data_IF_434348827849
#
_entry.id   IF_434348827849
#
_cell.length_a   1.000
_cell.length_b   1.000
_cell.length_c   1.000
_cell.angle_alpha   90.00
_cell.angle_beta   90.00
_cell.angle_gamma   90.00
#
_symmetry.space_group_name_H-M   'P 1'
#
loop_
_entity.id
_entity.type
_entity.pdbx_description
1 polymer ?
#
# COMPACT_ATOMS: atom_id res chain seq x y z
N UNK A 1 3.44 36.53 5.63
CA UNK A 1 4.53 36.94 4.97
C UNK A 1 3.82 36.48 3.54
N UNK A 2 3.29 37.29 2.44
CA UNK A 2 3.48 36.92 1.36
C UNK A 2 4.05 36.36 0.59
N UNK A 3 4.42 35.37 -0.38
CA UNK A 3 5.19 34.54 -0.85
C UNK A 3 5.85 35.72 -2.35
N UNK A 4 7.40 35.25 -2.11
CA UNK A 4 7.70 36.48 -3.68
C UNK A 4 6.88 35.90 -4.84
N UNK A 5 6.94 37.32 -5.71
CA UNK A 5 6.47 36.96 -7.49
C UNK A 5 6.98 36.33 -7.48
N UNK A 6 8.50 35.60 -7.48
CA UNK A 6 9.09 34.76 -8.19
C UNK A 6 8.89 33.19 -7.76
N UNK A 7 7.83 33.00 -6.70
CA UNK A 7 7.69 31.86 -6.06
C UNK A 7 7.08 30.45 -7.45
N UNK A 8 7.79 29.58 -7.37
CA UNK A 8 7.31 28.94 -8.58
C UNK A 8 5.88 28.05 -8.55
N UNK A 9 4.90 27.63 -9.28
CA UNK A 9 3.43 27.25 -9.07
C UNK A 9 3.80 25.97 -8.91
N UNK A 10 2.94 25.26 -7.90
CA UNK A 10 3.37 23.71 -7.46
C UNK A 10 2.65 22.69 -8.21
N UNK A 11 1.94 23.04 -9.53
CA UNK A 11 2.19 21.85 -10.87
C UNK A 11 3.19 22.10 -11.23
N UNK A 12 4.21 22.97 -11.52
CA UNK A 12 5.65 23.12 -11.81
C UNK A 12 6.43 22.45 -11.46
N UNK A 13 7.02 22.48 -9.53
CA UNK A 13 7.27 21.94 -9.02
C UNK A 13 7.02 20.30 -9.05
N UNK A 14 5.26 20.00 -9.04
CA UNK A 14 5.02 18.88 -9.21
C UNK A 14 5.68 17.58 -10.12
N UNK A 15 5.71 18.30 -11.64
CA UNK A 15 6.02 17.93 -12.80
C UNK A 15 7.33 17.55 -12.88
N UNK A 16 8.25 19.13 -12.08
CA UNK A 16 9.55 18.34 -12.04
C UNK A 16 9.96 17.19 -10.89
N UNK A 17 9.19 17.07 -9.71
CA UNK A 17 9.86 15.84 -9.00
C UNK A 17 9.34 14.66 -9.54
N UNK A 18 8.17 14.80 -10.49
CA UNK A 18 8.03 13.43 -11.69
C UNK A 18 8.84 13.04 -12.50
N UNK A 19 9.88 14.46 -12.97
CA UNK A 19 11.04 13.95 -14.18
C UNK A 19 12.16 13.48 -13.01
N UNK A 20 12.24 13.81 -11.58
CA UNK A 20 13.36 13.55 -11.52
C UNK A 20 13.06 12.05 -11.34
N UNK A 21 11.97 11.50 -10.58
CA UNK A 21 11.76 10.18 -10.11
C UNK A 21 11.30 9.29 -11.19
N UNK A 22 11.34 9.95 -12.55
CA UNK A 22 10.73 8.97 -13.78
C UNK A 22 11.99 9.13 -14.85
N UNK A 23 12.91 10.11 -14.27
CA UNK A 23 14.51 10.19 -15.75
C UNK A 23 13.81 10.68 -17.06
N UNK A 24 12.59 10.63 -16.94
CA UNK A 24 11.92 11.45 -18.69
C UNK A 24 10.80 12.36 -18.23
N UNK A 25 10.71 13.16 -19.22
CA UNK A 25 9.83 14.43 -19.46
C UNK A 25 8.95 13.47 -19.66
N UNK A 26 8.92 13.01 -20.71
CA UNK A 26 8.00 12.26 -21.64
C UNK A 26 6.75 11.35 -20.68
N UNK A 27 7.29 10.69 -19.93
CA UNK A 27 6.85 9.53 -18.72
C UNK A 27 6.35 10.69 -17.48
N UNK A 28 6.64 11.75 -17.48
CA UNK A 28 6.29 12.55 -15.91
C UNK A 28 5.25 13.22 -16.51
N UNK A 29 5.14 13.68 -18.20
CA UNK A 29 4.06 14.13 -18.70
C UNK A 29 2.80 13.52 -19.35
N UNK A 30 2.68 11.98 -19.48
CA UNK A 30 1.76 11.06 -19.34
C UNK A 30 0.85 10.69 -18.36
N UNK A 31 1.31 10.94 -16.99
CA UNK A 31 0.67 11.18 -15.60
C UNK A 31 -0.40 11.72 -15.43
N UNK A 32 0.05 13.45 -15.27
CA UNK A 32 -0.96 14.30 -15.36
C UNK A 32 -1.80 14.35 -16.91
N UNK A 33 -1.68 13.98 -17.99
CA UNK A 33 -2.81 14.30 -19.07
C UNK A 33 -1.28 15.71 -19.72
N UNK A 34 -0.84 15.82 -19.75
CA UNK A 34 -0.32 16.94 -20.06
C UNK A 34 0.45 16.69 -21.33
N UNK A 35 0.59 17.72 -22.54
CA UNK A 35 1.47 16.90 -23.88
C UNK A 35 2.65 17.29 -23.30
N UNK A 36 3.34 16.54 -24.19
CA UNK A 36 5.10 16.26 -23.17
C UNK A 36 5.63 17.93 -24.11
N UNK A 37 4.92 18.78 -25.21
CA UNK A 37 5.84 19.79 -25.23
C UNK A 37 5.24 20.46 -24.39
N UNK A 38 4.13 20.93 -23.86
CA UNK A 38 3.62 21.63 -22.76
C UNK A 38 4.42 21.40 -21.36
N UNK A 39 4.82 20.22 -20.93
CA UNK A 39 5.82 19.89 -19.83
C UNK A 39 7.24 20.29 -20.30
N UNK A 40 7.93 19.98 -21.29
CA UNK A 40 9.16 20.70 -21.36
C UNK A 40 8.98 22.03 -21.37
N UNK A 41 8.23 22.73 -22.00
CA UNK A 41 8.30 24.30 -21.78
C UNK A 41 8.15 24.32 -20.48
N UNK A 42 7.09 23.72 -19.79
CA UNK A 42 7.18 24.46 -18.28
C UNK A 42 8.02 24.01 -17.48
N UNK A 43 9.07 23.12 -17.67
CA UNK A 43 10.13 22.68 -16.69
C UNK A 43 11.07 23.71 -17.19
N UNK A 44 11.53 24.36 -18.54
CA UNK A 44 11.91 25.59 -18.97
C UNK A 44 11.59 26.83 -18.37
N UNK A 45 10.32 26.88 -18.24
CA UNK A 45 9.59 28.17 -17.77
C UNK A 45 10.59 27.97 -16.18
N UNK A 46 10.88 27.23 -15.34
CA UNK A 46 10.71 27.11 -13.77
C UNK A 46 11.93 27.13 -13.67
N UNK A 47 12.89 26.82 -14.82
CA UNK A 47 14.37 26.99 -14.49
C UNK A 47 14.81 28.52 -14.81
N UNK A 48 13.82 29.25 -15.37
CA UNK A 48 14.11 30.47 -15.68
C UNK A 48 13.85 31.10 -14.66
N UNK A 49 12.71 31.15 -14.15
CA UNK A 49 12.22 31.57 -13.00
C UNK A 49 13.30 31.41 -11.83
N UNK A 50 13.68 30.19 -11.78
CA UNK A 50 15.08 29.69 -10.39
C UNK A 50 16.52 30.26 -10.61
N UNK A 51 16.73 31.00 -12.14
CA UNK A 51 18.06 31.60 -12.65
C UNK A 51 18.95 30.28 -12.81
N UNK A 52 18.77 29.14 -12.72
CA UNK A 52 19.12 27.07 -13.00
C UNK A 52 19.09 26.76 -13.19
N UNK A 53 19.58 26.09 -14.07
CA UNK A 53 19.39 24.25 -15.05
C UNK A 53 19.64 23.26 -14.06
N UNK A 54 18.17 22.75 -13.68
CA UNK A 54 17.48 21.81 -12.77
C UNK A 54 17.50 20.35 -13.59
N UNK A 55 17.84 20.08 -15.19
CA UNK A 55 17.51 18.74 -15.96
C UNK A 55 18.69 18.93 -16.72
N UNK A 56 19.99 18.10 -16.89
CA UNK A 56 20.51 17.77 -17.96
C UNK A 56 20.08 16.94 -18.60
N UNK A 57 19.74 16.83 -20.14
CA UNK A 57 19.20 16.31 -20.91
C UNK A 57 20.28 15.71 -21.97
N UNK A 58 20.23 14.81 -21.92
CA UNK A 58 20.45 13.38 -22.90
C UNK A 58 20.03 12.64 -23.88
N UNK A 59 20.62 11.54 -24.54
CA UNK A 59 20.24 10.61 -25.09
C UNK A 59 19.77 9.52 -24.53
N UNK A 60 19.70 9.23 -23.42
CA UNK A 60 19.17 8.41 -22.04
C UNK A 60 18.44 8.83 -21.19
N UNK A 61 18.05 9.78 -21.26
CA UNK A 61 16.57 10.56 -20.76
C UNK A 61 17.01 12.20 -20.04
N UNK A 62 16.35 12.06 -18.85
CA UNK A 62 16.70 13.70 -17.72
C UNK A 62 17.30 13.32 -16.70
N UNK A 63 18.27 13.80 -16.26
CA UNK A 63 18.68 13.77 -14.97
C UNK A 63 18.90 15.01 -14.12
N UNK A 64 18.56 14.71 -12.99
CA UNK A 64 18.35 16.06 -12.34
C UNK A 64 20.15 16.48 -12.18
N UNK A 65 20.72 18.06 -12.08
CA UNK A 65 21.53 18.55 -11.94
C UNK A 65 21.98 18.53 -10.46
N UNK A 66 23.68 18.78 -9.59
CA UNK A 66 23.44 19.03 -8.41
C UNK A 66 22.24 19.80 -7.84
N UNK A 67 22.13 21.16 -8.37
CA UNK A 67 20.85 22.26 -7.85
C UNK A 67 19.34 20.96 -8.45
N UNK A 68 19.34 20.66 -9.21
CA UNK A 68 18.24 20.21 -9.04
C UNK A 68 18.09 18.93 -8.46
N UNK A 69 18.75 18.39 -8.01
CA UNK A 69 18.45 17.15 -6.58
C UNK A 69 18.31 17.81 -5.52
N UNK A 70 18.56 19.21 -5.21
CA UNK A 70 18.40 20.50 -4.24
C UNK A 70 17.25 20.60 -4.08
N UNK A 71 16.68 21.49 -5.23
CA UNK A 71 15.62 21.96 -5.24
C UNK A 71 14.47 20.60 -5.40
N UNK A 72 14.20 19.14 -5.87
CA UNK A 72 13.89 18.38 -6.06
C UNK A 72 13.81 18.00 -4.52
N UNK A 73 14.41 18.10 -3.25
CA UNK A 73 14.16 17.47 -2.31
C UNK A 73 13.53 18.89 -1.50
N UNK A 74 13.39 20.02 -2.09
CA UNK A 74 12.82 21.62 -1.65
C UNK A 74 11.28 21.47 -1.84
N UNK A 75 11.08 21.11 -3.19
CA UNK A 75 9.80 20.87 -3.70
C UNK A 75 8.99 19.53 -3.42
N UNK A 76 9.01 18.27 -2.81
CA UNK A 76 8.83 17.54 -2.17
C UNK A 76 8.49 17.89 -0.79
N UNK A 77 9.33 18.66 -0.40
CA UNK A 77 8.64 19.04 1.12
C UNK A 77 7.45 20.46 0.85
N UNK A 78 7.56 21.19 0.21
CA UNK A 78 6.23 21.80 -0.12
C UNK A 78 5.23 21.12 -1.08
N UNK A 79 5.17 20.09 -1.80
CA UNK A 79 4.07 19.50 -2.67
C UNK A 79 3.41 18.79 -1.54
N UNK A 80 4.18 17.79 -0.35
CA UNK A 80 4.15 16.89 0.75
C UNK A 80 3.12 18.12 1.70
N UNK A 81 3.28 19.58 1.94
CA UNK A 81 2.30 20.53 3.00
C UNK A 81 1.02 20.80 2.42
N UNK A 82 1.44 20.66 0.78
CA UNK A 82 0.37 21.17 -0.26
C UNK A 82 -0.89 19.64 -0.18
N UNK A 83 -0.55 18.78 -0.14
CA UNK A 83 -1.29 17.73 0.11
C UNK A 83 -1.83 17.55 1.57
N UNK A 84 -1.15 17.84 2.74
CA UNK A 84 -1.39 17.45 4.12
C UNK A 84 -2.54 18.90 3.86
N UNK A 85 -2.63 19.84 3.58
CA UNK A 85 -3.44 20.88 3.79
C UNK A 85 -4.83 20.72 2.81
N UNK A 86 -4.86 20.17 1.68
CA UNK A 86 -5.92 19.01 0.75
C UNK A 86 -6.52 18.02 1.83
N UNK A 87 -5.75 17.10 2.10
CA UNK A 87 -6.04 16.04 3.63
C UNK A 87 -6.72 16.87 4.40
N UNK A 88 -6.10 17.81 5.10
CA UNK A 88 -6.99 18.57 6.65
C UNK A 88 -8.47 18.97 5.86
N UNK A 89 -8.38 19.95 4.97
CA UNK A 89 -9.87 20.45 4.01
C UNK A 89 -10.83 18.99 3.76
N UNK A 90 -10.48 17.88 3.21
CA UNK A 90 -11.03 16.94 3.28
C UNK A 90 -11.76 16.42 4.31
N UNK A 91 -10.93 15.98 5.17
CA UNK A 91 -10.97 15.30 6.32
C UNK A 91 -12.07 16.36 7.15
N UNK A 92 -11.56 17.75 7.18
CA UNK A 92 -13.04 18.52 7.89
C UNK A 92 -14.50 18.26 6.70
N UNK A 93 -14.10 18.75 5.44
CA UNK A 93 -15.72 18.11 4.64
C UNK A 93 -16.44 17.09 4.78
N UNK A 94 -15.42 16.20 5.02
CA UNK A 94 -15.92 14.53 5.52
C UNK A 94 -16.96 14.51 6.63
N UNK A 95 -16.16 15.24 7.97
CA UNK A 95 -16.56 15.56 9.35
C UNK A 95 -18.12 15.90 9.19
N UNK A 96 -18.19 17.16 8.66
CA UNK A 96 -19.02 18.13 8.79
C UNK A 96 -20.05 16.90 8.06
N UNK A 97 -19.90 15.99 6.73
CA UNK A 97 -20.89 15.29 6.52
C UNK A 97 -21.47 13.82 6.99
N UNK A 98 -20.51 13.74 8.17
CA UNK A 98 -20.59 12.38 8.75
C UNK A 98 -20.29 11.49 7.74
N UNK A 99 -19.31 11.47 7.00
CA UNK A 99 -18.85 10.44 6.43
C UNK A 99 -17.18 10.30 7.03
N UNK A 100 -17.20 8.85 7.20
CA UNK A 100 -15.78 8.47 7.57
C UNK A 100 -15.27 7.50 6.22
N UNK A 101 -14.09 7.78 5.49
CA UNK A 101 -13.73 7.49 4.59
C UNK A 101 -12.59 6.16 5.02
N UNK A 102 -12.99 4.91 4.63
CA UNK A 102 -11.42 4.07 5.12
C UNK A 102 -11.23 3.39 3.60
N UNK A 103 -9.79 3.06 3.97
CA UNK A 103 -9.09 1.91 2.71
C UNK A 103 -7.98 1.01 3.40
N UNK A 104 -9.04 0.08 2.85
CA UNK A 104 -8.38 -0.79 3.64
C UNK A 104 -7.40 -2.40 2.90
N UNK A 105 -6.04 -2.81 3.19
CA UNK A 105 -6.03 -3.94 2.70
C UNK A 105 -6.91 -4.79 2.56
N UNK A 106 -6.55 -6.13 1.36
CA UNK A 106 -7.44 -6.91 1.00
C UNK A 106 -7.78 -8.06 2.52
N UNK A 107 -6.87 -8.37 2.80
CA UNK A 107 -6.94 -9.22 4.37
C UNK A 107 -8.07 -8.95 5.44
N UNK A 108 -8.24 -7.66 6.03
CA UNK A 108 -8.86 -7.18 6.36
C UNK A 108 -9.99 -6.74 6.09
N UNK A 109 -10.21 -6.01 5.08
CA UNK A 109 -11.18 -5.85 4.28
C UNK A 109 -11.98 -7.16 4.00
N UNK A 110 -11.19 -8.39 3.57
CA UNK A 110 -12.51 -9.21 3.36
C UNK A 110 -12.94 -10.15 4.89
N UNK A 111 -12.40 -10.05 5.36
CA UNK A 111 -12.14 -11.38 6.86
C UNK A 111 -13.01 -10.58 7.97
N UNK A 112 -12.58 -9.29 7.97
CA UNK A 112 -12.54 -8.33 9.32
C UNK A 112 -13.35 -6.75 8.98
N UNK A 113 -13.35 -6.44 8.18
CA UNK A 113 -13.98 -5.19 8.56
C UNK A 113 -15.95 -5.40 8.35
N UNK A 114 -16.24 -6.47 7.57
CA UNK A 114 -17.44 -6.45 7.19
C UNK A 114 -18.35 -6.54 8.54
N UNK A 115 -17.71 -7.61 9.96
CA UNK A 115 -18.15 -7.66 10.90
C UNK A 115 -18.01 -6.20 12.03
N UNK A 116 -17.04 -5.67 11.95
CA UNK A 116 -16.67 -4.63 12.91
C UNK A 116 -17.60 -3.17 12.44
N UNK A 117 -17.79 -3.20 11.07
CA UNK A 117 -19.09 -2.13 10.38
C UNK A 117 -20.02 -2.15 10.59
N UNK A 118 -20.67 -3.44 10.17
CA UNK A 118 -21.83 -3.97 10.65
C UNK A 118 -22.43 -3.75 12.51
N UNK A 119 -21.81 -4.33 12.89
CA UNK A 119 -21.78 -3.89 14.52
C UNK A 119 -21.81 -2.09 14.83
N UNK A 120 -20.73 -1.43 14.08
CA UNK A 120 -20.76 -0.23 14.25
C UNK A 120 -21.79 0.70 13.74
N UNK A 121 -22.29 0.34 12.82
CA UNK A 121 -23.22 0.85 11.73
C UNK A 121 -24.88 0.86 12.72
N UNK A 122 -25.11 -0.29 13.39
CA UNK A 122 -26.16 -0.13 14.33
C UNK A 122 -26.02 1.04 15.45
N UNK A 123 -24.31 1.68 16.01
CA UNK A 123 -24.71 2.55 17.07
C UNK A 123 -24.67 3.86 16.44
N UNK A 124 -24.83 4.09 15.09
CA UNK A 124 -23.95 4.96 14.54
C UNK A 124 -25.17 4.92 12.84
N UNK A 125 -26.69 4.48 13.09
CA UNK A 125 -27.22 5.08 11.83
C UNK A 125 -27.20 6.18 11.00
N UNK A 126 -26.95 7.41 11.08
CA UNK A 126 -26.56 8.77 10.01
C UNK A 126 -25.59 8.78 9.74
N UNK A 127 -24.37 8.14 10.49
CA UNK A 127 -22.62 7.92 9.51
C UNK A 127 -22.77 6.94 8.38
N UNK A 128 -22.26 7.70 7.79
CA UNK A 128 -21.73 6.81 6.34
C UNK A 128 -20.29 6.63 6.53
N UNK A 129 -20.19 5.34 5.91
CA UNK A 129 -18.46 4.73 5.74
C UNK A 129 -18.29 4.46 3.67
N UNK A 130 -17.47 4.94 3.54
CA UNK A 130 -16.81 4.32 2.18
C UNK A 130 -15.73 3.52 2.41
N UNK A 131 -15.52 2.42 1.93
CA UNK A 131 -14.68 1.27 2.40
C UNK A 131 -14.26 1.26 0.67
N UNK A 132 -12.63 1.76 0.48
CA UNK A 132 -11.79 1.13 -0.75
C UNK A 132 -10.89 -0.09 -0.32
N UNK A 133 -10.86 -1.38 -1.17
CA UNK A 133 -9.84 -1.99 -1.26
C UNK A 133 -8.62 -2.01 -1.77
N UNK A 134 -7.77 -2.09 -1.01
CA UNK A 134 -6.41 -1.97 -1.97
C UNK A 134 -5.23 -2.98 -1.58
N UNK A 135 -3.92 -2.74 -1.98
CA UNK A 135 -2.63 -3.76 -0.90
C UNK A 135 -2.42 -2.37 0.07
N UNK A 136 -1.68 -3.07 1.10
CA UNK A 136 -1.27 -2.36 1.74
C UNK A 136 -0.24 -0.73 1.42
N UNK A 137 0.93 -1.21 0.58
CA UNK A 137 0.99 0.15 -0.27
C UNK A 137 0.15 0.98 -0.27
N UNK A 138 -0.54 0.87 -1.23
CA UNK A 138 -1.68 1.88 -1.51
C UNK A 138 -2.52 2.22 -0.63
N UNK A 139 -2.45 1.64 0.10
CA UNK A 139 -3.69 2.12 1.66
C UNK A 139 -2.82 3.18 2.55
N UNK A 140 -1.22 3.25 2.23
CA UNK A 140 -0.39 3.53 2.99
C UNK A 140 -0.24 5.03 1.85
N UNK A 141 -0.28 4.96 0.45
CA UNK A 141 0.13 6.40 -0.03
C UNK A 141 -1.50 7.25 -0.36
N UNK A 142 -2.53 6.00 -0.35
CA UNK A 142 -4.32 6.76 0.04
C UNK A 142 -3.77 7.84 1.47
N UNK A 143 -3.58 7.44 2.38
CA UNK A 143 -3.56 7.97 3.77
C UNK A 143 -2.30 9.49 3.58
N UNK A 144 -1.51 8.80 2.81
CA UNK A 144 -0.45 10.15 2.62
C UNK A 144 -0.67 11.45 2.21
N UNK A 145 -1.49 10.79 0.66
CA UNK A 145 -1.89 11.97 -0.18
C UNK A 145 -3.47 12.61 0.34
N UNK A 146 -4.43 12.11 1.50
CA UNK A 146 -5.25 12.06 2.29
C UNK A 146 -6.57 11.94 1.52
N UNK A 147 -6.30 10.98 0.59
CA UNK A 147 -7.60 10.66 0.26
C UNK A 147 -8.28 9.22 1.03
N UNK A 148 -7.84 9.32 2.56
CA UNK A 148 -8.77 8.18 3.36
C UNK A 148 -8.14 9.11 4.65
N UNK A 149 -9.00 8.63 5.74
CA UNK A 149 -8.94 9.22 7.04
C UNK A 149 -8.85 8.21 8.27
N UNK A 150 -8.92 7.16 7.43
CA UNK A 150 -8.13 5.87 8.52
C UNK A 150 -8.11 4.96 7.59
N UNK A 151 -6.52 3.58 7.49
CA UNK A 151 -6.31 2.98 6.89
C UNK A 151 -6.28 1.91 7.94
N UNK A 152 -6.73 0.14 6.77
CA UNK A 152 -5.74 -1.15 7.38
C UNK A 152 -5.20 -1.87 6.74
N UNK A 153 -3.90 -2.24 7.26
CA UNK A 153 -2.77 -2.94 6.95
C UNK A 153 -2.14 -4.15 7.88
N UNK A 154 -1.70 -4.87 7.37
CA UNK A 154 -1.15 -6.24 7.61
C UNK A 154 0.76 -6.54 6.95
N UNK A 155 1.22 -5.23 6.73
CA UNK A 155 2.57 -5.14 6.23
C UNK A 155 3.38 -4.60 7.33
N UNK A 156 4.83 -5.60 7.45
CA UNK A 156 6.00 -5.64 7.98
C UNK A 156 6.45 -4.01 8.28
N UNK A 157 6.37 -3.23 7.39
CA UNK A 157 7.11 -2.21 6.43
C UNK A 157 6.64 -1.07 7.98
N UNK A 158 7.68 -0.02 7.99
CA UNK A 158 8.01 1.45 8.78
C UNK A 158 6.98 2.05 7.60
N UNK A 159 6.04 3.09 8.92
CA UNK A 159 5.73 3.64 8.41
C UNK A 159 5.34 5.12 8.42
N UNK A 160 6.21 5.69 8.55
CA UNK A 160 7.19 7.20 7.83
C UNK A 160 5.54 8.17 7.75
N UNK A 161 5.42 9.07 8.88
CA UNK A 161 4.74 10.21 9.17
C UNK A 161 3.04 8.95 8.63
N UNK A 162 2.74 8.28 9.53
CA UNK A 162 1.70 7.76 10.02
C UNK A 162 1.85 7.59 11.59
N UNK A 163 0.49 7.72 11.98
CA UNK A 163 0.58 6.77 13.32
C UNK A 163 -0.46 5.70 13.34
N UNK A 164 -0.13 4.37 14.18
CA UNK A 164 -0.23 3.46 14.44
C UNK A 164 -1.28 3.03 15.52
N UNK A 165 -2.08 1.73 15.24
CA UNK A 165 -2.80 1.38 16.65
C UNK A 165 -2.88 -0.35 16.13
N UNK A 166 -2.73 -1.69 16.92
CA UNK A 166 -3.18 -3.02 16.44
C UNK A 166 -4.23 -3.19 16.80
N UNK A 167 -4.82 -4.04 16.10
CA UNK A 167 -6.49 -4.05 16.06
C UNK A 167 -6.52 -5.12 15.90
N UNK A 168 -5.52 -6.05 15.66
CA UNK A 168 -5.28 -7.53 15.77
C UNK A 168 -4.13 -8.14 15.23
N UNK A 169 -4.19 -9.95 15.22
CA UNK A 169 -2.76 -10.73 14.67
C UNK A 169 -3.79 -11.51 13.94
N UNK A 170 -2.49 -11.27 12.94
CA UNK A 170 -2.93 -12.91 12.28
C UNK A 170 -1.47 -13.50 11.45
N UNK A 171 -1.45 -14.80 11.26
CA UNK A 171 -0.56 -15.96 11.28
C UNK A 171 -1.21 -16.34 9.24
N UNK A 172 0.62 -15.71 8.83
CA UNK A 172 0.57 -16.48 7.43
C UNK A 172 0.42 -17.91 7.31
N UNK A 173 -0.12 -18.97 6.52
CA UNK A 173 0.21 -20.45 6.47
C UNK A 173 0.41 -20.92 5.26
N UNK A 174 0.94 -21.99 4.92
CA UNK A 174 1.19 -22.74 4.03
C UNK A 174 0.24 -23.74 3.57
N UNK A 175 -0.34 -23.33 2.17
CA UNK A 175 -1.27 -24.59 1.55
C UNK A 175 -1.23 -24.86 0.45
N UNK A 176 -2.24 -26.19 0.14
CA UNK A 176 -1.90 -26.46 -1.38
C UNK A 176 -3.34 -27.25 -1.24
N UNK A 177 -3.36 -27.42 -2.82
CA UNK A 177 -4.79 -28.41 -2.65
C UNK A 177 -4.14 -29.93 -2.46
N UNK A 178 -5.42 -30.88 -2.20
CA UNK A 178 -5.54 -32.39 -1.65
C UNK A 178 -4.62 -33.55 -2.65
N UNK A 179 -4.78 -32.54 -4.07
CA UNK A 179 -3.27 -33.48 -4.90
C UNK A 179 -2.35 -33.30 -5.39
N UNK A 180 -1.70 -31.86 -4.40
CA UNK A 180 -0.52 -31.75 -4.02
C UNK A 180 0.74 -33.15 -3.60
N UNK A 181 1.66 -32.92 -4.43
CA UNK A 181 2.22 -33.81 -3.25
C UNK A 181 2.84 -33.91 -2.23
N UNK A 182 2.70 -32.49 -1.55
CA UNK A 182 2.73 -32.09 0.10
C UNK A 182 1.79 -32.15 1.17
N UNK A 183 0.67 -32.55 0.30
CA UNK A 183 -0.21 -33.18 1.04
C UNK A 183 -0.11 -34.34 2.06
N UNK A 184 0.92 -34.91 1.82
CA UNK A 184 1.12 -35.85 2.05
C UNK A 184 3.22 -36.21 1.74
N UNK A 185 3.81 -35.94 3.08
CA UNK A 185 3.28 -35.70 4.43
C UNK A 185 3.16 -34.88 5.34
N UNK A 186 2.37 -33.39 4.59
CA UNK A 186 1.92 -32.22 4.89
C UNK A 186 3.22 -31.83 5.73
N UNK A 187 4.30 -31.90 5.59
CA UNK A 187 5.78 -31.10 6.47
C UNK A 187 6.43 -31.01 5.23
N UNK A 188 6.85 -29.47 4.87
CA UNK A 188 8.19 -29.46 3.86
C UNK A 188 9.00 -28.68 4.63
N UNK A 189 10.66 -28.92 4.19
CA UNK A 189 11.65 -27.84 4.86
C UNK A 189 11.48 -26.57 3.97
N UNK A 190 11.64 -25.83 5.15
CA UNK A 190 11.54 -24.14 4.57
C UNK A 190 12.58 -23.98 3.23
N UNK A 191 13.86 -24.29 2.92
CA UNK A 191 14.48 -24.17 1.59
C UNK A 191 13.21 -24.80 0.43
N UNK A 192 12.63 -26.33 0.48
CA UNK A 192 11.98 -26.19 -0.75
C UNK A 192 10.79 -25.43 -1.01
N UNK A 193 10.34 -24.70 0.27
CA UNK A 193 9.28 -23.95 -0.01
C UNK A 193 9.91 -22.55 -0.73
N UNK A 194 10.58 -22.45 -0.27
CA UNK A 194 11.58 -20.65 -0.99
C UNK A 194 12.13 -21.15 -2.30
N UNK A 195 12.58 -22.72 -2.91
CA UNK A 195 12.53 -23.03 -4.01
C UNK A 195 11.64 -23.22 -5.07
N UNK A 196 10.50 -23.44 -4.27
CA UNK A 196 9.26 -23.54 -5.22
C UNK A 196 8.41 -22.81 -5.66
N UNK A 197 8.00 -22.29 -7.22
CA UNK A 197 7.37 -21.25 -7.92
C UNK A 197 5.69 -21.11 -7.32
N UNK A 198 5.59 -20.00 -6.33
CA UNK A 198 4.29 -19.99 -5.61
C UNK A 198 2.81 -19.14 -6.64
N UNK A 199 2.07 -19.27 -6.09
CA UNK A 199 1.00 -18.87 -6.21
C UNK A 199 1.37 -17.46 -5.21
N UNK A 200 1.55 -16.18 -5.78
CA UNK A 200 1.71 -15.27 -4.85
C UNK A 200 0.32 -13.89 -4.95
N UNK A 201 0.69 -12.97 -3.78
CA UNK A 201 -0.21 -11.72 -4.75
C UNK A 201 0.80 -10.12 -4.78
N UNK A 202 0.55 -9.63 -6.00
CA UNK A 202 1.18 -8.66 -6.22
C UNK A 202 2.13 -8.51 -5.74
N UNK A 203 2.78 -7.18 -5.90
CA UNK A 203 4.16 -6.45 -5.81
C UNK A 203 3.14 -5.53 -4.81
N UNK A 204 3.55 -4.63 -3.35
CA UNK A 204 2.74 -4.07 -2.53
C UNK A 204 1.99 -4.80 -1.40
N UNK A 205 1.69 -5.87 -1.85
CA UNK A 205 0.91 -6.84 -0.65
C UNK A 205 1.55 -7.40 0.43
N UNK A 206 0.73 -6.38 1.67
CA UNK A 206 1.39 -6.95 3.18
C UNK A 206 1.57 -8.59 3.18
N UNK A 207 0.69 -9.59 2.77
CA UNK A 207 1.04 -10.78 2.71
C UNK A 207 2.72 -11.23 2.19
N UNK A 208 2.46 -10.69 0.57
CA UNK A 208 3.87 -11.18 -0.02
C UNK A 208 4.81 -10.25 0.96
N UNK A 209 4.95 -9.33 1.15
CA UNK A 209 5.82 -8.55 1.82
C UNK A 209 6.47 -9.11 3.48
N UNK A 210 5.43 -9.75 3.85
CA UNK A 210 5.64 -10.79 5.12
C UNK A 210 6.27 -11.97 4.82
N UNK A 211 5.77 -12.59 4.02
CA UNK A 211 6.76 -13.63 3.59
C UNK A 211 8.27 -13.56 3.32
N UNK A 212 8.54 -12.36 2.00
CA UNK A 212 9.35 -11.90 1.98
C UNK A 212 10.58 -11.96 3.45
N UNK A 213 10.03 -11.11 4.04
CA UNK A 213 10.70 -10.51 5.35
C UNK A 213 11.45 -12.04 5.84
N UNK A 214 9.98 -12.68 6.41
CA UNK A 214 10.67 -13.83 7.41
C UNK A 214 11.33 -14.94 6.54
N UNK A 215 11.27 -14.66 4.96
CA UNK A 215 12.32 -15.74 4.27
C UNK A 215 13.93 -15.15 4.52
N UNK A 216 14.18 -13.93 4.35
CA UNK A 216 15.34 -13.22 4.35
C UNK A 216 15.69 -13.03 5.55
N UNK A 217 14.89 -13.16 6.54
CA UNK A 217 15.18 -13.74 8.45
C UNK A 217 15.83 -14.99 8.99
N UNK A 218 15.77 -15.83 7.48
CA UNK A 218 16.36 -17.09 7.36
C UNK A 218 17.64 -17.18 6.88
N UNK A 219 18.55 -16.05 5.79
CA UNK A 219 18.72 -16.10 4.90
C UNK A 219 18.17 -16.78 3.84
N UNK A 220 17.45 -16.60 3.09
CA UNK A 220 16.64 -17.51 2.05
C UNK A 220 16.06 -16.14 1.00
N UNK A 221 16.00 -16.84 -0.25
CA UNK A 221 15.32 -15.45 -1.07
C UNK A 221 13.93 -15.77 -1.05
N UNK A 222 13.13 -14.66 -1.89
CA UNK A 222 11.97 -14.83 -2.03
C UNK A 222 11.68 -15.67 -3.47
N UNK A 223 10.84 -16.63 -2.96
CA UNK A 223 10.32 -17.65 -4.02
C UNK A 223 9.73 -16.81 -5.13
N UNK A 224 9.91 -17.53 -6.27
CA UNK A 224 9.31 -16.99 -8.19
C UNK A 224 7.91 -17.25 -7.45
N UNK A 225 7.18 -16.38 -8.71
CA UNK A 225 5.74 -16.71 -8.44
C UNK A 225 5.12 -17.37 -10.27
N UNK A 226 4.82 -18.36 -9.72
CA UNK A 226 4.11 -19.05 -10.67
C UNK A 226 3.21 -17.89 -11.35
N UNK A 227 2.78 -17.78 -10.70
CA UNK A 227 1.32 -16.66 -10.63
C UNK A 227 1.08 -15.53 -9.57
N UNK A 228 0.97 -14.40 -10.85
CA UNK A 228 1.15 -13.45 -9.53
C UNK A 228 -0.25 -12.48 -9.69
N UNK A 229 -1.56 -12.31 -8.44
CA UNK A 229 -2.75 -12.37 -8.16
C UNK A 229 -3.06 -10.80 -7.51
N UNK A 230 -3.98 -10.10 -8.24
CA UNK A 230 -4.54 -8.96 -7.51
C UNK A 230 -5.38 -8.91 -5.64
N UNK A 231 -5.75 -9.88 -5.17
CA UNK A 231 -6.36 -10.31 -4.29
C UNK A 231 -6.22 -11.40 -3.90
N UNK A 232 -6.64 -11.66 -3.01
CA UNK A 232 -6.50 -12.70 -1.61
C UNK A 232 -7.40 -13.99 -2.30
N UNK A 233 -8.83 -13.60 -2.36
CA UNK A 233 -9.68 -14.79 -3.09
C UNK A 233 -9.45 -14.89 -4.40
N UNK A 234 -8.34 -14.24 -5.37
CA UNK A 234 -8.04 -14.84 -6.57
C UNK A 234 -6.93 -16.17 -6.15
N UNK A 235 -6.15 -15.99 -5.28
CA UNK A 235 -4.98 -16.30 -4.93
C UNK A 235 -5.61 -17.90 -3.88
N UNK A 236 -6.44 -17.72 -3.03
CA UNK A 236 -7.71 -18.89 -3.03
C UNK A 236 -7.97 -20.02 -4.00
N UNK A 237 -8.18 -19.19 -4.80
CA UNK A 237 -9.47 -19.35 -5.93
C UNK A 237 -8.36 -20.38 -6.57
N UNK A 238 -6.79 -19.99 -7.16
CA UNK A 238 -5.80 -20.67 -8.16
C UNK A 238 -5.36 -21.34 -7.73
N UNK A 239 -5.49 -22.10 -6.13
CA UNK A 239 -4.64 -23.11 -5.27
C UNK A 239 -5.76 -24.16 -5.07
N UNK A 240 -7.17 -23.61 -5.03
CA UNK A 240 -8.09 -24.54 -4.74
C UNK A 240 -8.16 -25.49 -5.86
N UNK A 241 -8.14 -25.07 -7.14
CA UNK A 241 -8.54 -25.46 -8.87
C UNK A 241 -7.06 -25.55 -9.30
N UNK A 242 -5.83 -25.22 -8.66
CA UNK A 242 -4.46 -25.51 -9.17
C UNK A 242 -3.80 -26.29 -8.21
N UNK A 243 -2.70 -26.49 -8.95
CA UNK A 243 -1.82 -27.62 -8.23
C UNK A 243 -0.13 -26.72 -7.69
N UNK A 244 0.14 -25.91 -7.41
CA UNK A 244 0.82 -25.01 -7.25
C UNK A 244 0.50 -24.00 -5.40
N UNK A 245 1.55 -24.57 -4.41
CA UNK A 245 1.64 -23.73 -3.18
C UNK A 245 0.90 -22.19 -2.95
N UNK A 246 0.53 -21.65 -2.41
CA UNK A 246 0.52 -20.60 -1.83
C UNK A 246 1.06 -20.52 -0.11
N UNK A 247 1.68 -19.48 0.37
CA UNK A 247 1.80 -18.71 1.72
C UNK A 247 0.64 -17.48 1.82
N UNK A 248 -0.60 -17.83 2.84
CA UNK A 248 -1.79 -16.60 2.76
C UNK A 248 -2.02 -16.56 4.25
N UNK A 249 -2.97 -15.44 4.23
CA UNK A 249 -3.61 -15.33 5.83
C UNK A 249 -4.36 -16.92 5.86
N UNK A 250 -3.97 -17.66 7.43
CA UNK A 250 -4.74 -18.39 8.21
C UNK A 250 -6.88 -18.10 7.49
N UNK A 251 -6.59 -16.58 8.17
CA UNK A 251 -8.38 -16.04 8.35
C UNK A 251 -8.89 -16.44 6.41
N UNK A 252 -8.31 -16.18 5.40
CA UNK A 252 -8.75 -16.32 4.09
C UNK A 252 -8.86 -17.88 3.53
N UNK A 253 -8.36 -18.48 4.26
CA UNK A 253 -8.41 -20.30 3.82
C UNK A 253 -9.01 -20.69 5.55
N UNK A 254 -9.50 -20.78 6.10
CA UNK A 254 -9.87 -21.18 7.50
C UNK A 254 -10.83 -22.43 6.85
N UNK A 255 -11.80 -22.47 6.29
CA UNK A 255 -12.84 -22.68 5.66
C UNK A 255 -12.90 -23.55 4.63
N UNK A 256 -11.88 -23.45 3.56
CA UNK A 256 -11.69 -24.46 2.78
C UNK A 256 -10.80 -25.34 3.05
N UNK A 257 -9.85 -25.01 4.37
CA UNK A 257 -8.98 -26.14 5.02
C UNK A 257 -10.03 -27.36 5.98
N UNK A 258 -11.13 -26.20 6.58
CA UNK A 258 -11.94 -27.00 7.16
C UNK A 258 -12.65 -28.63 6.69
N UNK A 259 -12.78 -27.56 5.26
CA UNK A 259 -13.89 -28.14 4.36
C UNK A 259 -12.88 -29.40 3.31
N UNK A 260 -11.70 -29.75 3.67
CA UNK A 260 -10.73 -30.26 3.19
C UNK A 260 -10.33 -30.08 1.39
N UNK A 261 -10.82 -29.25 0.74
CA UNK A 261 -10.62 -28.27 -0.35
C UNK A 261 -9.13 -27.89 0.07
N UNK A 262 -8.19 -27.86 1.12
CA UNK A 262 -7.20 -27.17 1.05
C UNK A 262 -6.64 -28.02 2.16
N UNK A 263 -5.01 -28.69 2.20
CA UNK A 263 -4.30 -28.74 3.01
C UNK A 263 -3.29 -27.97 3.65
N UNK A 264 -3.64 -27.88 4.81
CA UNK A 264 -2.01 -26.60 5.16
C UNK A 264 -0.84 -27.66 5.20
N UNK A 265 0.12 -26.96 4.91
CA UNK A 265 1.22 -27.59 5.33
C UNK A 265 2.76 -26.89 6.20
N UNK A 266 2.72 -28.04 7.60
CA UNK A 266 3.90 -27.49 8.48
C UNK A 266 5.27 -27.43 7.62
N UNK A 267 5.47 -26.10 8.19
CA UNK A 267 7.10 -25.88 6.82
C UNK A 267 7.72 -25.56 8.43
N UNK A 268 8.47 -26.55 9.28
CA UNK A 268 9.61 -26.05 10.37
C UNK A 268 10.51 -25.20 10.11
N UNK A 269 10.57 -23.89 11.46
CA UNK A 269 11.46 -23.10 11.05
C UNK A 269 10.74 -21.68 10.63
N UNK A 270 9.40 -21.83 9.82
CA UNK A 270 9.31 -20.59 9.44
C UNK A 270 7.83 -20.13 10.24
N UNK A 271 7.64 -18.65 10.84
CA UNK A 271 6.63 -18.51 11.58
C UNK A 271 6.43 -17.25 11.39
N UNK A 272 5.62 -16.78 10.14
CA UNK A 272 4.87 -15.70 9.38
C UNK A 272 3.66 -15.06 10.35
N UNK A 273 3.87 -14.55 11.91
CA UNK A 273 3.07 -13.82 12.51
C UNK A 273 2.95 -12.42 12.22
N UNK A 274 2.00 -11.79 11.79
CA UNK A 274 2.22 -10.33 11.73
C UNK A 274 0.49 -9.54 12.60
N UNK A 275 1.05 -8.89 12.35
CA UNK A 275 0.05 -7.62 13.14
C UNK A 275 -1.18 -7.05 12.10
N UNK A 276 -2.14 -6.86 12.45
CA UNK A 276 -2.98 -5.74 11.61
C UNK A 276 -3.18 -4.94 12.37
N UNK A 277 -3.17 -4.11 11.42
CA UNK A 277 -2.79 -2.23 12.08
C UNK A 277 -3.85 -1.58 11.54
N UNK A 278 -4.33 -0.74 12.37
CA UNK A 278 -5.01 0.74 11.87
C UNK A 278 -4.23 1.97 11.90
N UNK A 279 -4.16 2.29 10.96
CA UNK A 279 -2.95 3.74 10.27
C UNK A 279 -3.95 4.74 10.00
N UNK A 280 -2.86 6.08 10.36
CA UNK A 280 -4.01 7.66 10.18
C UNK A 280 -2.15 8.18 10.04
N UNK A 281 -2.98 9.15 9.27
CA UNK A 281 -1.43 10.38 9.35
C UNK A 281 -1.13 11.05 10.80
N UNK A 282 0.21 11.03 10.50
CA UNK A 282 1.21 11.39 11.71
C UNK A 282 0.30 13.06 12.26
N UNK A 283 0.18 13.16 13.47
CA UNK A 283 0.03 14.42 14.01
C UNK A 283 -1.24 15.23 13.79
N UNK A 284 -2.09 14.59 12.58
CA UNK A 284 -3.64 14.81 12.81
C UNK A 284 -4.58 14.11 13.68
N UNK A 285 -5.29 15.32 14.26
CA UNK A 285 -6.37 14.41 15.20
C UNK A 285 -7.24 13.41 14.04
N UNK A 286 -7.00 12.17 14.92
CA UNK A 286 -8.17 11.18 14.11
C UNK A 286 -9.62 11.72 14.17
N UNK A 287 -10.60 11.69 13.00
CA UNK A 287 -12.35 11.91 12.94
C UNK A 287 -12.74 11.17 14.67
N UNK A 288 -13.53 11.45 15.04
CA UNK A 288 -14.64 11.42 15.90
C UNK A 288 -14.79 9.61 15.72
N UNK A 289 -15.40 9.49 14.47
CA UNK A 289 -16.10 8.84 13.79
C UNK A 289 -14.64 7.48 13.29
N UNK A 290 -13.97 8.12 13.33
CA UNK A 290 -12.44 6.45 12.91
C UNK A 290 -12.31 6.24 14.90
N UNK A 291 -12.04 7.17 15.37
CA UNK A 291 -11.64 6.83 16.80
C UNK A 291 -12.78 6.25 17.42
N UNK A 292 -14.23 6.44 17.36
CA UNK A 292 -15.01 5.57 18.36
C UNK A 292 -14.69 4.18 17.72
N UNK A 293 -14.63 3.70 15.93
CA UNK A 293 -14.98 2.63 15.48
C UNK A 293 -13.42 2.16 15.76
N UNK A 294 -12.41 2.65 16.10
CA UNK A 294 -11.24 1.80 16.75
C UNK A 294 -11.46 1.47 18.09
N UNK A 295 -12.07 2.24 18.91
CA UNK A 295 -12.45 1.63 20.64
C UNK A 295 -13.44 0.83 20.13
N UNK A 296 -14.40 0.34 19.60
CA UNK A 296 -15.21 -0.63 19.07
C UNK A 296 -14.45 -1.85 18.57
N UNK A 297 -13.64 -1.63 18.21
CA UNK A 297 -12.62 -2.58 17.43
C UNK A 297 -11.62 -3.60 18.82
N UNK A 298 -11.50 -2.72 19.23
CA UNK A 298 -10.61 -3.33 20.73
C UNK A 298 -11.11 -3.83 21.92
#
# INVERSE_FOLDING_TARGET
>A
MPLPASFPELASLDLFVSVVELGSVSRAAAAPGVSQPSASSRIKHLERQLGMRLLDRGPSGSLPTDAGVVVAGWAETILRAAHELEAGLSAFQAAQAGRLRIVASFTIAEYLLPQWLDRFSRDHPRDSIALEVANSTTVIDRLRHGAADLGFIETPSELDGLDEAIVGNDELVTVVAPSHPWATPRTVPVEALAATPLVMREAGSGTRAALAAALRDLGLGEPSAVLELGSTSAVRAAVVHGNSPTVISRLAVAAEVAAGQLVEIDVPGLSVARHLRAVWPAGTALPSLARELLDDIR
#
